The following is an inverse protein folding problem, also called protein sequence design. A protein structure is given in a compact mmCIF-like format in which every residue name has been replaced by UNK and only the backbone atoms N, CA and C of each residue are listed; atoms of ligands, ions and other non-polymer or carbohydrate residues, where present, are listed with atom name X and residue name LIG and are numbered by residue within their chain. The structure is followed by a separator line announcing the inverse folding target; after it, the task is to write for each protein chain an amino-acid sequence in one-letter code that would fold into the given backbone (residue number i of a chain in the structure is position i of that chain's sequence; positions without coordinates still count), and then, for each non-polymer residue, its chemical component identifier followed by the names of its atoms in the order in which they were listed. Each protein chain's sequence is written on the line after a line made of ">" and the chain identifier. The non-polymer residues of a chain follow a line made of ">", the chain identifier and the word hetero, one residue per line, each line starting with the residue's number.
data_IF_698429278198
#
_entry.id   IF_698429278198
#
_cell.length_a   1.000
_cell.length_b   1.000
_cell.length_c   1.000
_cell.angle_alpha   90.00
_cell.angle_beta   90.00
_cell.angle_gamma   90.00
#
_symmetry.space_group_name_H-M   'P 1'
#
loop_
_entity.id
_entity.type
_entity.pdbx_description
1 polymer ?
#
# COMPACT_ATOMS: atom_id res chain seq x y z
N UNK A 1 -7.62 18.58 -36.36
CA UNK A 1 -7.68 17.25 -35.07
C UNK A 1 -5.94 16.63 -35.19
N UNK A 2 -5.41 16.40 -34.47
CA UNK A 2 -4.36 14.87 -34.31
C UNK A 2 -5.24 14.02 -34.41
N UNK A 3 -4.27 13.24 -34.70
CA UNK A 3 -5.54 11.70 -35.05
C UNK A 3 -5.56 10.89 -33.87
N UNK A 4 -5.16 10.90 -32.47
CA UNK A 4 -5.03 10.79 -31.70
C UNK A 4 -6.53 10.91 -30.80
N UNK A 5 -6.73 12.34 -31.27
CA UNK A 5 -8.55 12.85 -31.06
C UNK A 5 -9.67 12.15 -31.51
N UNK A 6 -9.34 12.11 -32.57
CA UNK A 6 -10.39 11.33 -33.36
C UNK A 6 -10.62 9.90 -32.77
N UNK A 7 -9.15 9.02 -32.60
CA UNK A 7 -9.66 7.53 -31.93
C UNK A 7 -10.04 7.99 -30.51
N UNK A 8 -9.78 8.38 -29.84
CA UNK A 8 -10.65 8.87 -28.48
C UNK A 8 -11.68 9.25 -28.90
N UNK A 9 -13.02 10.09 -29.65
CA UNK A 9 -13.90 10.51 -30.01
C UNK A 9 -14.51 9.39 -30.78
N UNK A 10 -14.12 8.78 -31.42
CA UNK A 10 -14.79 7.58 -32.47
C UNK A 10 -14.58 6.43 -31.07
N UNK A 11 -14.40 6.10 -29.96
CA UNK A 11 -14.11 4.91 -29.02
C UNK A 11 -15.41 5.47 -28.21
N UNK A 12 -15.25 6.63 -27.73
CA UNK A 12 -16.53 7.52 -26.68
C UNK A 12 -17.76 7.40 -27.53
N UNK A 13 -17.76 7.53 -28.80
CA UNK A 13 -19.60 7.67 -29.08
C UNK A 13 -19.43 6.07 -29.24
N UNK A 14 -18.28 4.92 -29.38
CA UNK A 14 -19.23 3.70 -29.74
C UNK A 14 -19.46 2.91 -28.28
N UNK A 15 -18.92 3.65 -27.56
CA UNK A 15 -18.85 3.28 -25.40
C UNK A 15 -20.32 3.57 -25.53
N UNK A 16 -20.67 5.46 -25.73
CA UNK A 16 -22.18 6.04 -25.59
C UNK A 16 -22.88 5.44 -26.49
N UNK A 17 -22.77 4.76 -27.59
CA UNK A 17 -23.80 3.79 -27.92
C UNK A 17 -24.36 2.41 -27.55
N UNK A 18 -23.12 2.36 -26.53
CA UNK A 18 -23.24 0.42 -25.40
C UNK A 18 -23.97 1.06 -24.69
N UNK A 19 -23.76 2.40 -23.86
CA UNK A 19 -24.22 2.55 -22.79
C UNK A 19 -26.07 3.10 -22.87
N UNK A 20 -26.05 3.23 -24.21
CA UNK A 20 -27.73 3.43 -24.08
C UNK A 20 -28.43 2.09 -24.09
N UNK A 21 -27.84 0.29 -23.85
CA UNK A 21 -28.27 -0.62 -23.62
C UNK A 21 -28.18 -0.94 -22.20
N UNK A 22 -28.31 0.15 -20.93
CA UNK A 22 -28.88 -0.18 -19.95
C UNK A 22 -27.59 -1.10 -19.05
N UNK A 23 -26.64 -1.55 -19.92
CA UNK A 23 -25.60 -2.89 -19.51
C UNK A 23 -24.43 -2.07 -18.68
N UNK A 24 -24.35 -1.91 -17.28
CA UNK A 24 -23.33 -1.59 -16.57
C UNK A 24 -22.18 -2.41 -17.37
N UNK A 25 -21.30 -1.84 -17.45
CA UNK A 25 -19.70 -1.84 -17.82
C UNK A 25 -19.32 -2.67 -16.69
N UNK A 26 -19.16 -4.02 -16.03
CA UNK A 26 -18.87 -4.44 -15.35
C UNK A 26 -17.02 -4.48 -15.56
N UNK A 27 -16.33 -4.14 -14.50
CA UNK A 27 -14.84 -3.86 -14.68
C UNK A 27 -14.59 -5.19 -14.57
N UNK A 28 -13.82 -6.32 -15.92
CA UNK A 28 -13.33 -7.63 -15.49
C UNK A 28 -12.65 -7.58 -14.23
N UNK A 29 -13.11 -8.75 -14.01
CA UNK A 29 -12.27 -9.06 -12.24
C UNK A 29 -10.76 -9.80 -12.81
N UNK A 30 -9.58 -9.59 -12.31
CA UNK A 30 -8.12 -9.85 -12.37
C UNK A 30 -7.64 -9.93 -10.68
N UNK A 31 -7.35 -10.68 -10.36
CA UNK A 31 -5.93 -11.28 -9.42
C UNK A 31 -5.30 -10.31 -9.13
N UNK A 32 -4.56 -10.17 -7.31
CA UNK A 32 -3.58 -9.20 -7.75
C UNK A 32 -2.25 -9.65 -8.41
N UNK A 33 -2.23 -10.86 -8.35
CA UNK A 33 -0.82 -10.96 -9.30
C UNK A 33 -0.90 -10.69 -10.72
N UNK A 34 -2.06 -11.18 -11.53
CA UNK A 34 -2.59 -10.31 -12.56
C UNK A 34 -2.30 -8.90 -13.08
N UNK A 35 -3.03 -8.10 -12.07
CA UNK A 35 -2.67 -6.46 -12.02
C UNK A 35 -1.43 -5.94 -11.92
N UNK A 36 -0.42 -6.82 -11.69
CA UNK A 36 1.04 -6.37 -11.37
C UNK A 36 1.67 -6.91 -12.50
N UNK A 37 1.66 -8.17 -13.15
CA UNK A 37 2.04 -8.32 -14.07
C UNK A 37 1.65 -7.72 -15.49
N UNK A 38 0.48 -6.96 -15.21
CA UNK A 38 -0.54 -5.99 -16.08
C UNK A 38 -0.14 -4.46 -16.32
N UNK A 39 0.17 -4.53 -15.04
CA UNK A 39 1.35 -3.06 -14.87
C UNK A 39 3.08 -3.21 -15.68
N UNK A 40 3.69 -4.43 -15.39
CA UNK A 40 4.83 -4.04 -15.44
C UNK A 40 4.53 -4.56 -17.20
N UNK A 41 3.78 -5.22 -17.79
CA UNK A 41 4.05 -5.04 -19.25
C UNK A 41 3.25 -4.01 -20.02
N UNK A 42 2.66 -3.35 -19.45
CA UNK A 42 2.12 -2.22 -19.98
C UNK A 42 3.21 -1.08 -20.19
N UNK A 43 3.40 -1.17 -18.74
CA UNK A 43 5.23 0.28 -19.09
C UNK A 43 6.40 -0.54 -20.03
N UNK A 44 6.40 -1.49 -19.86
CA UNK A 44 7.25 -2.17 -20.53
C UNK A 44 7.33 -2.12 -22.14
N UNK A 45 5.79 -2.08 -22.62
CA UNK A 45 5.45 -1.37 -23.77
C UNK A 45 5.97 -0.15 -24.39
N UNK A 46 5.89 0.50 -23.45
CA UNK A 46 6.07 1.76 -23.44
C UNK A 46 8.01 2.22 -22.80
N UNK A 47 8.72 1.59 -23.04
CA UNK A 47 10.43 1.37 -23.42
C UNK A 47 10.78 1.12 -21.82
N UNK A 48 9.88 0.95 -20.78
CA UNK A 48 10.64 0.69 -19.62
C UNK A 48 11.64 -0.35 -19.35
N UNK A 49 12.80 -0.49 -18.91
CA UNK A 49 12.93 -1.68 -18.07
C UNK A 49 12.20 -2.38 -17.17
N UNK A 50 11.81 -3.14 -17.33
CA UNK A 50 11.22 -4.06 -15.68
C UNK A 50 12.88 -4.01 -14.96
N UNK A 51 12.01 -3.93 -13.41
CA UNK A 51 13.05 -3.87 -12.69
C UNK A 51 12.72 -5.28 -11.31
N UNK A 52 13.47 -5.83 -10.66
CA UNK A 52 12.67 -6.54 -9.66
C UNK A 52 12.75 -5.52 -8.70
N UNK A 53 11.78 -6.04 -7.34
CA UNK A 53 11.84 -5.33 -6.15
C UNK A 53 13.34 -5.31 -5.48
N UNK A 54 13.28 -3.97 -4.84
CA UNK A 54 14.48 -4.08 -3.94
C UNK A 54 14.29 -4.92 -2.72
N UNK A 55 15.17 -5.22 -2.37
CA UNK A 55 15.15 -5.76 -0.48
C UNK A 55 14.17 -4.54 0.08
N UNK A 56 13.78 -5.10 1.14
CA UNK A 56 13.06 -4.05 1.96
C UNK A 56 14.02 -3.46 3.37
N UNK A 57 15.46 -3.67 3.29
CA UNK A 57 16.49 -3.01 3.61
C UNK A 57 17.63 -2.21 2.44
N UNK A 58 17.40 -0.75 3.35
CA UNK A 58 17.59 0.06 2.19
C UNK A 58 18.78 0.23 2.06
N UNK A 59 19.56 -0.11 0.59
CA UNK A 59 20.84 0.12 0.25
C UNK A 59 21.60 1.36 0.40
N UNK A 60 23.15 1.53 1.23
CA UNK A 60 23.62 3.19 1.30
C UNK A 60 22.35 4.35 1.77
N UNK A 61 21.32 4.06 2.44
CA UNK A 61 20.74 5.21 2.88
C UNK A 61 20.43 5.27 3.91
N UNK A 62 20.75 6.37 4.65
CA UNK A 62 21.15 5.98 6.43
C UNK A 62 19.58 6.84 6.97
N UNK A 63 18.84 7.58 6.04
CA UNK A 63 17.51 8.39 6.43
C UNK A 63 16.45 7.41 6.39
N UNK A 64 16.16 6.28 5.88
CA UNK A 64 15.45 5.27 6.03
C UNK A 64 15.63 4.18 6.89
N UNK A 65 14.72 3.75 8.10
CA UNK A 65 14.69 2.73 8.39
C UNK A 65 14.72 0.97 7.38
N UNK A 66 13.30 1.18 6.73
CA UNK A 66 12.81 0.39 6.26
C UNK A 66 12.29 0.74 4.39
N UNK A 67 12.48 0.56 3.53
CA UNK A 67 11.54 0.78 2.15
C UNK A 67 10.32 1.00 2.61
N UNK A 68 10.32 2.06 2.34
CA UNK A 68 8.80 2.94 2.08
C UNK A 68 7.72 3.35 0.94
N UNK A 69 8.99 3.55 -0.12
CA UNK A 69 8.26 4.19 -1.26
C UNK A 69 8.84 3.32 -2.41
N UNK A 70 8.14 3.31 -4.09
CA UNK A 70 9.05 2.81 -5.30
C UNK A 70 10.12 3.61 -5.19
N UNK A 71 10.32 4.99 -5.13
CA UNK A 71 11.29 5.73 -5.25
C UNK A 71 12.96 5.54 -4.58
N UNK A 72 12.15 5.27 -3.41
CA UNK A 72 13.20 4.93 -1.87
C UNK A 72 14.64 4.50 -2.68
N UNK A 73 14.42 3.53 -3.10
CA UNK A 73 15.91 2.76 -3.91
C UNK A 73 16.52 3.19 -4.96
N UNK A 74 16.06 3.98 -5.54
CA UNK A 74 15.87 4.64 -7.03
C UNK A 74 16.54 6.21 -6.61
N UNK A 75 16.22 6.84 -5.20
CA UNK A 75 16.76 8.01 -5.24
C UNK A 75 18.33 8.62 -6.08
N UNK A 76 19.39 7.78 -6.01
CA UNK A 76 20.87 8.37 -6.73
C UNK A 76 20.32 8.18 -8.03
N UNK A 77 19.50 7.79 -8.80
CA UNK A 77 19.48 8.10 -10.47
C UNK A 77 18.07 9.86 -10.24
N UNK A 78 17.56 10.12 -9.46
CA UNK A 78 16.76 11.04 -9.34
C UNK A 78 17.71 12.20 -9.02
N UNK A 79 18.78 12.27 -8.52
CA UNK A 79 19.58 13.16 -8.09
C UNK A 79 20.84 13.41 -9.06
N UNK A 80 21.21 12.06 -9.67
CA UNK A 80 22.29 12.48 -10.50
C UNK A 80 23.76 11.72 -10.37
N UNK A 81 23.08 11.15 -9.03
CA UNK A 81 24.49 10.61 -8.16
C UNK A 81 24.84 8.85 -8.91
N UNK A 82 24.14 8.39 -9.54
CA UNK A 82 24.43 7.00 -10.27
C UNK A 82 23.79 7.66 -11.44
N UNK A 83 24.57 7.13 -12.99
CA UNK A 83 23.52 6.49 -13.72
C UNK A 83 22.64 5.21 -13.73
N UNK A 84 21.40 5.36 -14.27
CA UNK A 84 19.91 4.67 -14.21
C UNK A 84 20.67 3.66 -15.49
N UNK A 85 20.20 1.83 -15.29
CA UNK A 85 20.68 1.03 -16.13
C UNK A 85 19.53 1.35 -17.69
N UNK A 86 18.80 2.37 -17.35
CA UNK A 86 17.41 2.79 -18.40
C UNK A 86 16.99 4.27 -17.84
N UNK A 87 16.71 4.90 -19.10
CA UNK A 87 16.07 6.27 -18.67
C UNK A 87 14.13 6.16 -17.73
N UNK A 88 14.04 4.74 -18.14
CA UNK A 88 12.58 4.23 -18.00
C UNK A 88 12.94 2.89 -17.34
N UNK A 89 12.28 3.01 -16.28
CA UNK A 89 12.37 2.03 -15.27
C UNK A 89 10.76 1.74 -14.74
N UNK A 90 10.61 0.36 -14.74
CA UNK A 90 9.32 0.21 -14.04
C UNK A 90 9.75 -0.50 -12.84
N UNK A 91 8.68 -0.36 -11.75
CA UNK A 91 9.00 -1.49 -10.74
C UNK A 91 7.54 -1.84 -9.83
N UNK A 92 7.23 -3.02 -9.43
CA UNK A 92 6.87 -3.10 -8.02
C UNK A 92 7.80 -3.76 -7.22
N UNK A 93 7.43 -2.66 -6.52
CA UNK A 93 8.15 -2.32 -5.19
C UNK A 93 7.51 -2.74 -3.59
N UNK A 94 8.28 -3.69 -2.77
CA UNK A 94 7.75 -4.44 -1.59
C UNK A 94 7.95 -3.05 -0.88
N UNK A 95 6.68 -2.40 0.06
CA UNK A 95 7.29 -1.14 0.96
C UNK A 95 6.08 -1.61 1.97
N UNK A 96 7.30 -0.98 3.33
CA UNK A 96 6.71 -1.13 4.47
C UNK A 96 6.63 0.05 5.16
N UNK A 97 4.96 0.55 5.92
CA UNK A 97 4.78 1.81 6.59
C UNK A 97 4.25 1.46 7.99
N UNK A 98 4.67 1.72 9.10
CA UNK A 98 4.58 1.74 10.24
C UNK A 98 4.11 2.39 10.90
N UNK A 99 3.78 4.36 10.38
CA UNK A 99 2.85 5.11 10.96
C UNK A 99 1.62 4.94 11.23
N UNK A 100 0.93 4.33 10.29
CA UNK A 100 -0.46 3.99 10.40
C UNK A 100 -0.84 2.65 10.78
N UNK A 101 0.04 1.96 11.91
CA UNK A 101 -0.27 0.80 12.72
C UNK A 101 -1.40 0.91 13.64
N UNK A 102 -1.68 1.82 13.89
CA UNK A 102 -2.52 1.80 15.13
C UNK A 102 -4.37 2.16 13.75
N UNK A 103 -4.22 2.15 12.68
CA UNK A 103 -5.04 2.32 12.01
C UNK A 103 -5.44 1.07 10.89
N UNK A 104 -4.43 -0.06 11.03
CA UNK A 104 -4.38 -1.21 10.56
C UNK A 104 -5.31 -2.20 11.03
N UNK A 105 -6.50 -2.41 10.93
CA UNK A 105 -7.89 -3.37 10.61
C UNK A 105 -9.10 -2.44 11.37
N UNK A 106 -9.16 -1.02 11.30
CA UNK A 106 -10.02 -0.36 11.47
C UNK A 106 -10.45 0.30 10.55
N UNK A 107 -9.43 0.44 9.20
CA UNK A 107 -9.65 1.15 8.12
C UNK A 107 -9.68 -0.03 6.58
N UNK A 108 -10.43 0.34 5.70
CA UNK A 108 -10.87 -0.43 4.31
C UNK A 108 -9.29 -0.15 3.48
N UNK A 109 -8.38 0.98 3.97
CA UNK A 109 -7.19 1.07 3.04
C UNK A 109 -5.69 1.04 3.40
N UNK A 110 -5.24 0.97 4.66
CA UNK A 110 -4.29 1.04 5.32
C UNK A 110 -3.82 -0.64 5.74
N UNK A 111 -2.45 -0.57 5.45
CA UNK A 111 -1.69 -2.07 5.81
C UNK A 111 -0.64 -1.86 5.77
N UNK A 112 0.48 -2.52 6.45
CA UNK A 112 2.12 -1.95 7.21
C UNK A 112 2.59 -2.63 6.14
N UNK A 113 2.21 -3.62 5.17
CA UNK A 113 3.20 -3.80 4.06
C UNK A 113 2.30 -3.80 3.05
N UNK A 114 2.33 -3.12 2.06
CA UNK A 114 2.00 -3.24 0.74
C UNK A 114 3.11 -2.73 -0.73
N UNK A 115 2.41 -3.28 -1.41
CA UNK A 115 3.05 -3.46 -3.28
C UNK A 115 2.51 -2.17 -4.10
N UNK A 116 3.83 -1.22 -4.09
CA UNK A 116 3.79 0.09 -4.90
C UNK A 116 4.31 -0.15 -6.21
N UNK A 117 3.33 -0.01 -7.21
CA UNK A 117 3.92 -0.09 -8.70
C UNK A 117 4.01 1.21 -8.69
N UNK A 118 5.12 1.27 -9.18
CA UNK A 118 6.28 2.87 -10.42
C UNK A 118 6.49 1.97 -11.65
N UNK A 119 6.50 3.62 -12.26
CA UNK A 119 6.98 4.18 -13.65
C UNK A 119 7.83 5.45 -13.18
N UNK A 120 9.12 4.93 -13.87
CA UNK A 120 10.26 6.23 -13.35
C UNK A 120 10.63 6.34 -14.89
N UNK A 121 10.82 8.30 -15.18
CA UNK A 121 11.76 8.51 -15.69
C UNK A 121 12.87 9.42 -15.43
N UNK A 122 14.16 9.60 -16.19
CA UNK A 122 15.24 9.97 -15.35
C UNK A 122 15.59 11.07 -16.78
N UNK A 123 14.78 12.22 -16.90
CA UNK A 123 15.40 12.98 -17.20
C UNK A 123 14.42 12.84 -19.06
N UNK A 124 14.04 11.92 -19.60
CA UNK A 124 13.37 11.50 -20.25
C UNK A 124 11.87 11.79 -20.85
N UNK A 125 11.03 11.26 -19.96
CA UNK A 125 9.78 12.26 -20.24
C UNK A 125 9.27 12.58 -18.67
N UNK A 126 8.35 13.58 -19.18
CA UNK A 126 7.48 14.38 -18.03
C UNK A 126 5.89 14.27 -17.62
N UNK A 127 5.55 15.35 -17.59
CA UNK A 127 3.89 15.27 -16.89
C UNK A 127 3.23 14.64 -18.16
N UNK A 128 2.97 15.40 -19.33
CA UNK A 128 2.31 14.88 -20.69
C UNK A 128 2.32 13.46 -20.57
N UNK A 129 2.96 13.02 -21.00
CA UNK A 129 3.66 11.21 -21.32
C UNK A 129 3.00 10.39 -20.04
N UNK A 130 3.26 10.80 -18.47
CA UNK A 130 3.05 10.49 -17.43
C UNK A 130 1.48 10.28 -16.88
N UNK A 131 0.58 11.66 -17.17
CA UNK A 131 -0.69 11.72 -17.06
C UNK A 131 -1.38 10.54 -18.08
N UNK A 132 -0.93 11.13 -19.61
CA UNK A 132 -1.53 10.06 -20.64
C UNK A 132 -1.51 8.29 -20.50
N UNK A 133 -0.12 8.15 -19.95
CA UNK A 133 0.08 6.86 -19.45
C UNK A 133 -0.94 6.18 -18.15
N UNK A 134 -0.97 7.13 -17.69
CA UNK A 134 -2.01 6.56 -16.16
C UNK A 134 -3.40 6.45 -16.58
N UNK A 135 -3.75 7.23 -17.49
CA UNK A 135 -5.20 7.61 -17.64
C UNK A 135 -5.89 6.49 -18.58
N UNK A 136 -4.48 6.24 -19.75
CA UNK A 136 -4.76 5.08 -21.11
C UNK A 136 -4.74 3.09 -19.95
N UNK A 137 -4.00 3.27 -18.87
CA UNK A 137 -3.98 1.79 -18.14
C UNK A 137 -4.63 1.70 -17.59
N UNK A 138 -5.52 2.80 -16.45
CA UNK A 138 -6.70 2.67 -15.90
C UNK A 138 -7.86 2.65 -16.85
N UNK A 139 -7.90 3.60 -17.91
CA UNK A 139 -9.15 3.32 -18.60
C UNK A 139 -9.20 2.20 -19.52
N UNK A 140 -7.93 2.50 -20.45
CA UNK A 140 -8.29 1.06 -21.32
C UNK A 140 -7.49 -0.41 -21.51
N UNK A 141 -6.46 -0.33 -20.57
CA UNK A 141 -5.80 -1.66 -19.93
C UNK A 141 -6.89 -2.42 -18.77
N UNK A 142 -7.08 -1.34 -17.73
CA UNK A 142 -7.97 -1.89 -16.52
C UNK A 142 -9.57 -2.02 -17.05
N UNK A 143 -9.85 -0.91 -17.74
CA UNK A 143 -10.89 -1.05 -17.56
C UNK A 143 -12.12 -0.66 -16.90
N UNK A 144 -11.17 1.00 -16.04
CA UNK A 144 -12.33 1.18 -15.17
C UNK A 144 -13.11 2.37 -15.40
N UNK A 145 -14.22 3.00 -15.16
CA UNK A 145 -15.16 3.79 -15.59
C UNK A 145 -14.35 5.04 -15.89
N UNK A 146 -14.17 5.76 -16.36
CA UNK A 146 -13.50 7.31 -16.69
C UNK A 146 -14.28 7.95 -16.13
N UNK A 147 -15.73 7.73 -16.13
CA UNK A 147 -16.67 8.75 -15.50
C UNK A 147 -16.73 8.98 -13.90
N UNK A 148 -16.00 7.70 -12.92
CA UNK A 148 -15.73 7.37 -11.81
C UNK A 148 -14.50 7.56 -11.47
N UNK A 149 -13.33 7.90 -12.66
CA UNK A 149 -12.02 8.46 -11.96
C UNK A 149 -12.01 10.47 -11.95
N UNK A 150 -10.96 10.86 -10.97
CA UNK A 150 -11.26 12.06 -10.49
C UNK A 150 -9.63 12.46 -10.09
N UNK A 151 -9.35 12.96 -11.05
CA UNK A 151 -7.73 14.19 -10.61
C UNK A 151 -7.58 15.00 -9.73
N UNK A 152 -6.99 15.02 -8.59
CA UNK A 152 -6.28 16.06 -7.96
C UNK A 152 -4.71 16.60 -8.54
N UNK A 153 -4.32 17.66 -8.25
CA UNK A 153 -3.63 18.69 -8.83
C UNK A 153 -3.02 19.75 -7.51
N UNK A 154 -1.52 19.62 -7.93
CA UNK A 154 -0.88 21.01 -7.01
C UNK A 154 -1.43 22.22 -7.41
N UNK A 155 -2.15 22.82 -6.55
CA UNK A 155 -2.88 24.33 -6.89
C UNK A 155 -2.75 25.57 -7.63
N UNK A 156 -1.26 25.38 -7.80
CA UNK A 156 -0.98 26.01 -8.99
C UNK A 156 -0.01 25.52 -10.22
N UNK A 157 -0.30 23.81 -10.41
CA UNK A 157 -0.12 23.30 -11.07
C UNK A 157 -0.98 23.17 -12.69
N UNK A 158 -0.66 24.82 -13.18
CA UNK A 158 -1.67 25.24 -14.44
C UNK A 158 -1.31 24.07 -15.61
N UNK A 159 -0.12 23.44 -15.69
CA UNK A 159 -0.21 22.45 -16.31
C UNK A 159 -0.47 21.27 -16.77
N UNK A 160 -0.47 20.69 -15.50
CA UNK A 160 -1.51 19.23 -15.38
C UNK A 160 -2.85 19.54 -15.04
N UNK A 161 -3.09 20.87 -15.09
CA UNK A 161 -4.68 21.30 -15.24
C UNK A 161 -4.92 20.80 -16.93
N UNK A 162 -4.05 21.48 -17.38
CA UNK A 162 -3.95 22.07 -19.04
C UNK A 162 -4.46 20.32 -19.55
N UNK A 163 -3.23 19.69 -18.89
CA UNK A 163 -3.17 18.05 -20.13
C UNK A 163 -4.57 17.29 -19.27
N UNK A 164 -5.17 17.35 -17.94
CA UNK A 164 -6.24 16.90 -17.75
C UNK A 164 -7.36 17.07 -18.74
N UNK A 165 -7.85 18.52 -18.51
CA UNK A 165 -8.55 19.17 -19.13
C UNK A 165 -8.59 19.04 -20.44
N UNK A 166 -7.97 19.87 -21.22
CA UNK A 166 -7.87 20.25 -22.75
C UNK A 166 -7.19 18.43 -23.37
N UNK A 167 -6.57 18.07 -23.24
CA UNK A 167 -5.95 16.95 -23.52
C UNK A 167 -6.33 15.78 -23.73
N UNK A 168 -6.46 15.30 -22.40
CA UNK A 168 -7.80 13.70 -21.35
C UNK A 168 -9.14 14.14 -21.76
N UNK A 169 -9.46 15.42 -21.42
CA UNK A 169 -11.10 15.76 -21.68
C UNK A 169 -12.19 15.75 -20.48
N UNK A 170 -11.38 15.97 -19.31
CA UNK A 170 -11.73 15.86 -18.05
C UNK A 170 -12.47 17.11 -17.95
N UNK A 171 -13.89 17.29 -17.49
CA UNK A 171 -14.50 18.30 -17.06
C UNK A 171 -13.65 19.03 -16.00
N UNK A 172 -13.74 20.60 -15.84
CA UNK A 172 -12.81 21.10 -14.57
C UNK A 172 -13.67 21.11 -13.20
N UNK A 173 -14.77 20.43 -13.70
CA UNK A 173 -15.39 20.83 -11.76
C UNK A 173 -14.95 19.10 -11.54
N UNK A 174 -14.51 18.34 -12.14
CA UNK A 174 -13.87 16.91 -12.03
C UNK A 174 -12.44 17.39 -11.86
N UNK A 175 -11.80 18.13 -12.00
CA UNK A 175 -10.15 18.38 -11.49
C UNK A 175 -10.06 19.12 -10.11
N UNK A 176 -9.50 18.20 -8.96
CA UNK A 176 -9.04 19.28 -7.68
C UNK A 176 -8.30 19.60 -7.44
N UNK A 177 -8.10 21.00 -6.47
CA UNK A 177 -6.48 21.45 -6.47
C UNK A 177 -6.49 21.57 -4.88
N UNK A 178 -5.36 21.31 -4.78
CA UNK A 178 -5.06 21.10 -3.16
C UNK A 178 -4.01 21.48 -3.12
N UNK A 179 -3.75 21.73 -1.62
CA UNK A 179 -2.14 22.91 -1.09
C UNK A 179 -1.31 21.60 -1.42
N UNK A 180 -0.49 21.98 -0.72
CA UNK A 180 1.35 21.15 -0.33
C UNK A 180 0.94 20.01 0.25
N UNK A 181 0.22 19.98 1.25
CA UNK A 181 -0.39 18.85 2.30
C UNK A 181 -0.31 17.92 1.24
N UNK A 182 -1.73 17.76 0.12
CA UNK A 182 -2.14 16.98 -0.36
C UNK A 182 -1.44 16.36 -1.53
N UNK A 183 -0.72 17.64 -2.69
CA UNK A 183 -0.90 17.17 -3.78
C UNK A 183 0.76 17.96 -4.09
N UNK A 184 1.74 17.95 -2.96
CA UNK A 184 3.31 18.04 -2.94
C UNK A 184 4.35 17.07 -2.34
N UNK A 185 4.34 16.24 -3.34
CA UNK A 185 5.61 15.23 -2.37
C UNK A 185 6.40 15.11 -2.08
N UNK A 186 7.01 15.50 -1.09
CA UNK A 186 8.65 15.27 0.00
C UNK A 186 8.58 14.53 0.78
N UNK A 187 9.64 14.07 0.96
CA UNK A 187 10.24 13.04 2.29
C UNK A 187 11.76 13.80 2.72
N UNK A 188 11.54 14.28 3.75
CA UNK A 188 12.91 14.73 4.33
C UNK A 188 13.43 15.43 3.11
N UNK A 189 15.11 15.45 3.08
CA UNK A 189 16.54 15.86 2.19
C UNK A 189 15.97 15.04 0.96
N UNK A 190 15.90 15.48 -0.02
CA UNK A 190 15.95 15.05 -1.38
C UNK A 190 15.12 15.80 -2.53
N UNK A 191 14.65 14.35 -3.24
CA UNK A 191 13.92 15.30 -4.55
C UNK A 191 13.06 15.12 -4.61
N UNK A 192 11.85 16.33 -4.59
CA UNK A 192 10.28 16.07 -4.43
C UNK A 192 9.99 17.31 -5.59
N UNK A 193 8.48 17.49 -5.41
CA UNK A 193 7.83 18.19 -6.59
C UNK A 193 6.35 18.33 -6.38
N UNK A 194 5.33 18.61 -7.28
CA UNK A 194 3.86 18.40 -7.07
C UNK A 194 3.33 17.37 -7.80
N UNK A 195 2.42 16.93 -7.21
CA UNK A 195 2.10 15.91 -7.57
C UNK A 195 0.79 16.00 -8.07
N UNK A 196 0.33 14.99 -9.22
CA UNK A 196 -1.45 14.74 -8.94
C UNK A 196 -1.79 12.99 -9.05
N UNK A 197 -2.95 13.23 -8.15
CA UNK A 197 -3.64 11.97 -7.56
C UNK A 197 -4.30 11.21 -8.74
N UNK A 198 -4.82 10.30 -8.58
CA UNK A 198 -6.67 9.89 -9.24
C UNK A 198 -6.85 9.22 -8.07
N UNK A 199 -8.22 9.71 -8.47
CA UNK A 199 -8.95 8.98 -6.84
C UNK A 199 -10.21 7.80 -8.24
N UNK A 200 -10.43 7.01 -7.13
CA UNK A 200 -11.86 6.12 -7.82
C UNK A 200 -13.17 6.41 -6.96
N UNK A 201 -14.04 6.78 -7.92
CA UNK A 201 -15.56 6.90 -6.66
C UNK A 201 -16.02 5.35 -6.62
N UNK A 202 -15.97 4.95 -5.26
CA UNK A 202 -16.72 3.72 -5.56
C UNK A 202 -17.90 3.82 -5.39
N UNK A 203 -18.68 4.99 -4.65
CA UNK A 203 -20.18 4.98 -4.96
C UNK A 203 -20.64 5.49 -3.37
N UNK A 204 -21.47 5.98 -2.74
CA UNK A 204 -22.08 6.15 -2.27
C UNK A 204 -21.90 5.48 -0.62
N UNK A 205 -22.61 4.06 -1.18
CA UNK A 205 -22.05 3.10 0.25
C UNK A 205 -20.92 3.05 1.02
N UNK A 206 -19.92 3.78 0.21
CA UNK A 206 -18.65 3.95 1.51
C UNK A 206 -18.55 5.24 1.70
N UNK A 207 -19.48 5.68 1.09
CA UNK A 207 -18.98 7.67 2.08
C UNK A 207 -19.43 8.23 3.51
N UNK A 208 -18.99 8.97 4.03
CA UNK A 208 -19.31 9.45 5.03
C UNK A 208 -20.96 9.64 5.43
N UNK A 209 -21.75 9.52 4.44
CA UNK A 209 -22.69 10.14 4.85
C UNK A 209 -23.35 11.72 5.44
N UNK A 210 -22.25 12.36 4.94
CA UNK A 210 -22.39 14.20 5.23
C UNK A 210 -22.24 15.02 4.07
N UNK A 211 -22.90 15.78 4.00
CA UNK A 211 -23.01 16.66 2.78
C UNK A 211 -22.11 17.76 2.62
N UNK A 212 -21.34 17.41 1.21
CA UNK A 212 -20.18 17.74 1.08
C UNK A 212 -18.99 16.86 0.48
N UNK A 213 -19.37 15.71 0.98
CA UNK A 213 -18.51 14.42 0.57
C UNK A 213 -17.82 14.28 -0.77
N UNK A 214 -16.69 14.45 -0.77
CA UNK A 214 -15.99 14.75 -2.18
C UNK A 214 -14.73 14.08 -2.23
N UNK A 215 -13.99 14.17 -3.07
CA UNK A 215 -12.03 13.78 -3.37
C UNK A 215 -12.03 14.81 -2.23
N UNK A 216 -10.91 14.46 -1.54
CA UNK A 216 -9.73 14.51 -0.57
C UNK A 216 -10.60 14.42 0.54
N UNK A 217 -11.68 13.92 0.57
CA UNK A 217 -13.07 13.48 2.47
C UNK A 217 -11.64 11.96 2.76
N UNK A 218 -11.59 12.53 3.97
CA UNK A 218 -11.08 10.83 5.08
C UNK A 218 -11.83 9.45 4.99
N UNK A 219 -13.08 9.43 3.83
CA UNK A 219 -13.78 8.36 3.65
C UNK A 219 -13.34 7.45 2.74
N UNK A 220 -13.92 5.95 2.82
CA UNK A 220 -13.37 5.27 1.36
C UNK A 220 -14.35 5.39 0.49
N UNK A 221 -14.75 5.85 0.12
CA UNK A 221 -15.97 7.07 -1.02
C UNK A 221 -14.58 6.70 -2.35
N UNK A 222 -13.93 8.43 -1.99
CA UNK A 222 -12.93 8.65 -3.19
C UNK A 222 -11.63 7.80 -2.65
N UNK A 223 -11.17 6.79 -3.21
CA UNK A 223 -9.98 5.70 -2.98
C UNK A 223 -8.65 6.13 -4.01
N UNK A 224 -7.86 6.69 -3.58
CA UNK A 224 -6.32 6.88 -4.30
C UNK A 224 -6.06 6.15 -4.94
N UNK A 225 -5.49 5.99 -5.75
CA UNK A 225 -5.53 4.68 -6.76
C UNK A 225 -4.32 4.74 -7.16
N UNK A 226 -3.40 6.28 -7.96
CA UNK A 226 -2.34 6.67 -8.06
C UNK A 226 -1.91 7.92 -7.91
N UNK A 227 -1.04 8.04 -7.70
CA UNK A 227 -0.10 9.54 -7.69
C UNK A 227 1.18 9.40 -8.73
N UNK A 228 0.68 10.41 -9.56
CA UNK A 228 1.95 10.54 -10.38
C UNK A 228 2.85 12.32 -9.49
N UNK A 229 4.10 12.02 -9.41
CA UNK A 229 4.69 12.92 -8.68
C UNK A 229 5.92 13.60 -9.96
N UNK A 230 5.58 14.83 -9.93
CA UNK A 230 6.77 15.54 -10.77
C UNK A 230 7.66 16.33 -10.19
N UNK A 231 8.97 15.37 -9.47
CA UNK A 231 9.79 15.54 -9.64
C UNK A 231 10.74 16.22 -10.22
N UNK A 232 10.59 18.00 -9.56
CA UNK A 232 11.71 18.68 -10.46
C UNK A 232 12.70 19.48 -9.26
N UNK A 233 12.20 19.67 -8.37
CA UNK A 233 13.47 20.26 -6.84
C UNK A 233 13.92 19.14 -6.48
N UNK A 234 14.84 20.06 -5.67
CA UNK A 234 15.58 19.33 -4.50
C UNK A 234 15.71 20.23 -3.25
N UNK A 235 14.62 19.56 -2.09
CA UNK A 235 14.63 19.55 -1.15
C UNK A 235 15.98 20.20 -0.10
N UNK A 236 16.55 20.89 0.47
CA UNK A 236 17.67 20.45 1.55
C UNK A 236 17.49 20.11 3.02
N UNK A 237 16.49 19.92 3.34
CA UNK A 237 15.68 18.91 4.08
C UNK A 237 15.45 20.57 5.57
N UNK A 238 15.54 21.28 4.94
CA UNK A 238 15.19 22.72 5.77
C UNK A 238 14.50 23.59 5.13
N UNK A 239 13.74 22.87 4.21
CA UNK A 239 12.73 23.58 3.62
C UNK A 239 13.12 24.84 2.25
N UNK A 240 14.07 24.59 2.40
CA UNK A 240 14.71 25.39 0.71
C UNK A 240 14.58 24.59 -0.32
N UNK A 241 14.25 24.55 -1.19
CA UNK A 241 14.19 24.35 -2.57
C UNK A 241 14.78 24.67 -3.74
N UNK A 242 15.81 23.99 -4.58
CA UNK A 242 16.54 24.12 -5.88
C UNK A 242 16.31 22.95 -6.62
N UNK A 243 16.31 23.54 -8.31
CA UNK A 243 15.95 22.81 -8.93
C UNK A 243 16.99 21.47 -9.04
N UNK A 244 16.46 20.56 -9.38
CA UNK A 244 17.00 19.77 -10.11
C UNK A 244 17.77 19.98 -11.38
N UNK A 245 19.09 19.27 -11.83
CA UNK A 245 19.62 18.82 -12.58
C UNK A 245 18.61 18.86 -14.12
N UNK A 246 17.91 18.02 -13.71
CA UNK A 246 16.40 16.80 -14.71
C UNK A 246 15.42 16.86 -13.88
N UNK A 247 14.87 17.00 -14.97
CA UNK A 247 13.50 16.68 -14.30
C UNK A 247 12.98 15.10 -14.77
N UNK A 248 12.18 14.84 -13.55
CA UNK A 248 11.95 13.39 -13.66
C UNK A 248 10.32 12.60 -12.90
N UNK A 249 9.49 12.04 -13.62
CA UNK A 249 9.05 11.32 -12.73
C UNK A 249 9.28 10.29 -11.79
N UNK A 250 8.58 10.34 -10.62
CA UNK A 250 8.36 9.14 -9.65
C UNK A 250 6.63 9.18 -9.77
N UNK A 251 6.39 7.21 -9.98
CA UNK A 251 4.57 7.32 -9.44
C UNK A 251 4.73 6.56 -9.01
N UNK A 252 3.88 6.77 -8.22
CA UNK A 252 3.24 5.50 -7.10
C UNK A 252 1.75 4.85 -7.47
N UNK A 253 1.26 3.64 -7.61
CA UNK A 253 0.39 2.81 -7.34
C UNK A 253 0.35 1.55 -6.42
N UNK A 254 -0.44 1.72 -5.81
CA UNK A 254 -0.81 0.78 -4.32
C UNK A 254 -1.84 -0.47 -4.95
N UNK A 255 -0.99 -1.48 -5.36
CA UNK A 255 -1.17 -2.70 -5.82
C UNK A 255 -2.76 -3.12 -5.03
N UNK A 256 -2.84 -3.56 -3.89
CA UNK A 256 -3.91 -3.88 -3.10
C UNK A 256 -5.24 -2.83 -3.38
N UNK A 257 -4.41 -1.04 -3.28
CA UNK A 257 -5.92 -0.37 -3.55
C UNK A 257 -6.31 -0.34 -5.20
N UNK A 258 -5.77 -0.71 -5.80
CA UNK A 258 -5.91 -0.85 -7.36
C UNK A 258 -7.23 -2.46 -7.20
N UNK A 259 -6.63 -3.30 -6.66
CA UNK A 259 -6.98 -4.40 -6.32
C UNK A 259 -8.64 -4.33 -5.60
N UNK A 260 -8.33 -3.55 -4.69
CA UNK A 260 -9.73 -3.32 -4.39
C UNK A 260 -11.39 -2.70 -5.12
N UNK A 261 -10.57 -2.09 -6.08
CA UNK A 261 -11.40 -1.38 -6.86
C UNK A 261 -11.66 -2.18 -8.40
N UNK A 262 -10.49 -2.98 -8.31
CA UNK A 262 -10.82 -3.76 -9.82
C UNK A 262 -11.88 -5.14 -9.32
N UNK A 263 -11.55 -5.53 -8.13
CA UNK A 263 -12.40 -7.15 -7.62
C UNK A 263 -13.65 -6.38 -6.99
N UNK A 264 -13.90 -5.28 -6.79
CA UNK A 264 -15.05 -4.49 -5.92
C UNK A 264 -15.27 -5.22 -5.02
N UNK A 265 -14.08 -4.94 -4.03
CA UNK A 265 -14.63 -5.37 -2.44
C UNK A 265 -14.53 -4.04 -1.93
N UNK A 266 -14.91 -4.28 -0.49
CA UNK A 266 -15.08 -3.59 0.50
C UNK A 266 -13.97 -3.06 1.26
N UNK A 267 -12.63 -3.67 1.14
CA UNK A 267 -11.68 -3.49 1.84
C UNK A 267 -10.27 -4.05 1.16
N UNK A 268 -8.84 -3.74 1.44
CA UNK A 268 -8.24 -4.44 1.17
C UNK A 268 -7.77 -5.87 1.67
N UNK A 269 -8.09 -6.15 2.53
CA UNK A 269 -8.37 -7.27 3.64
C UNK A 269 -9.55 -8.92 2.76
N UNK A 270 -10.03 -7.77 1.46
CA UNK A 270 -10.98 -8.82 0.93
C UNK A 270 -10.59 -9.11 -0.42
N UNK A 271 -9.33 -8.11 -0.86
CA UNK A 271 -9.01 -9.11 -2.06
C UNK A 271 -8.18 -10.31 -2.07
N UNK A 272 -8.48 -10.72 -3.61
CA UNK A 272 -7.60 -12.19 -3.20
C UNK A 272 -6.67 -13.17 -2.58
N UNK A 273 -5.76 -12.40 -2.70
CA UNK A 273 -4.56 -12.97 -1.98
C UNK A 273 -4.84 -12.76 -0.61
N UNK A 274 -5.27 -11.89 0.40
CA UNK A 274 -5.46 -10.89 1.29
C UNK A 274 -6.38 -12.26 2.00
N UNK A 275 -7.44 -12.19 1.04
CA UNK A 275 -9.20 -13.05 1.78
C UNK A 275 -8.53 -14.40 2.32
N UNK A 276 -7.95 -15.23 0.76
CA UNK A 276 -6.98 -16.19 1.34
C UNK A 276 -6.84 -16.49 2.68
N UNK A 277 -5.51 -15.47 3.03
CA UNK A 277 -5.00 -15.50 4.09
C UNK A 277 -5.78 -15.09 5.33
N UNK A 278 -6.50 -14.16 5.57
CA UNK A 278 -7.49 -13.79 6.69
C UNK A 278 -8.38 -15.16 6.83
N UNK A 279 -9.32 -15.74 5.56
CA UNK A 279 -9.59 -16.92 5.69
C UNK A 279 -8.96 -18.50 6.64
N UNK A 280 -7.71 -18.32 6.47
CA UNK A 280 -7.08 -18.94 6.80
C UNK A 280 -6.78 -19.00 8.90
N UNK A 281 -6.55 -17.73 8.92
CA UNK A 281 -6.88 -17.05 10.53
C UNK A 281 -8.32 -17.66 10.70
N UNK A 282 -9.24 -17.42 9.91
CA UNK A 282 -10.75 -17.96 10.52
C UNK A 282 -10.78 -19.10 11.21
N UNK A 283 -10.26 -20.07 9.45
CA UNK A 283 -10.27 -21.57 9.93
C UNK A 283 -9.24 -21.63 11.76
N UNK A 284 -8.00 -21.12 11.85
CA UNK A 284 -7.64 -21.21 12.74
C UNK A 284 -8.26 -20.90 14.05
N UNK A 285 -9.06 -19.85 14.30
CA UNK A 285 -9.70 -19.22 15.15
C UNK A 285 -11.09 -19.94 15.48
N UNK A 286 -11.50 -20.40 14.36
CA UNK A 286 -12.83 -21.03 14.70
C UNK A 286 -13.88 -20.29 14.68
N UNK A 287 -13.90 -18.67 13.61
CA UNK A 287 -14.45 -17.86 14.04
C UNK A 287 -14.79 -18.02 12.78
N UNK A 288 -16.08 -16.65 11.98
CA UNK A 288 -16.27 -15.78 11.29
C UNK A 288 -16.18 -14.60 10.76
N UNK A 289 -15.40 -14.26 9.73
CA UNK A 289 -15.44 -12.94 9.33
C UNK A 289 -16.50 -12.14 9.14
N UNK A 290 -17.03 -10.88 9.62
CA UNK A 290 -18.02 -9.64 9.43
C UNK A 290 -19.54 -10.39 10.21
N UNK A 291 -18.91 -10.85 11.62
CA UNK A 291 -20.07 -11.21 12.53
C UNK A 291 -19.90 -10.47 14.02
N UNK A 292 -18.11 -10.20 13.95
CA UNK A 292 -17.74 -9.65 15.44
C UNK A 292 -16.69 -8.56 15.47
N UNK A 293 -16.99 -7.30 15.03
CA UNK A 293 -16.16 -6.38 14.81
C UNK A 293 -14.82 -6.40 15.64
N UNK A 294 -14.68 -6.77 16.95
CA UNK A 294 -13.72 -6.84 17.61
C UNK A 294 -12.74 -7.52 17.09
N UNK A 295 -13.63 -8.94 16.37
CA UNK A 295 -12.58 -10.15 16.05
C UNK A 295 -11.78 -9.95 14.90
N UNK A 296 -12.84 -9.47 13.49
CA UNK A 296 -12.83 -8.34 12.97
C UNK A 296 -11.08 -7.22 12.63
N UNK A 297 -11.39 -6.79 13.71
CA UNK A 297 -9.83 -6.25 14.05
C UNK A 297 -8.86 -7.21 14.24
N UNK A 298 -8.86 -7.96 15.28
CA UNK A 298 -8.18 -9.22 15.39
C UNK A 298 -7.61 -9.83 14.04
N UNK A 299 -8.55 -10.58 13.19
CA UNK A 299 -8.12 -11.17 11.86
C UNK A 299 -7.56 -9.92 10.76
N UNK A 300 -7.82 -9.35 10.96
CA UNK A 300 -7.22 -8.15 9.81
C UNK A 300 -5.76 -7.75 10.45
N UNK A 301 -5.52 -7.37 11.45
CA UNK A 301 -3.96 -7.49 12.10
C UNK A 301 -3.40 -8.51 12.06
N UNK A 302 -3.50 -9.59 12.04
CA UNK A 302 -2.97 -10.75 12.11
C UNK A 302 -2.69 -11.01 10.25
N UNK A 303 -3.59 -10.86 9.48
CA UNK A 303 -3.54 -11.12 8.29
C UNK A 303 -2.17 -9.83 7.89
N UNK A 304 -2.52 -8.77 8.32
CA UNK A 304 -1.77 -7.50 7.91
C UNK A 304 0.07 -7.92 8.24
N UNK A 305 -0.03 -8.04 9.25
CA UNK A 305 1.19 -8.54 10.18
C UNK A 305 2.15 -9.38 9.65
N UNK A 306 1.29 -10.83 9.75
CA UNK A 306 2.06 -11.96 9.31
C UNK A 306 2.90 -11.76 7.69
N UNK A 307 1.97 -11.11 6.96
CA UNK A 307 2.70 -10.92 5.59
C UNK A 307 3.80 -9.55 6.23
N UNK A 308 4.10 -8.76 6.62
CA UNK A 308 4.91 -7.88 6.64
C UNK A 308 5.99 -8.82 7.02
N UNK A 309 5.58 -9.67 8.08
CA UNK A 309 6.78 -10.37 8.43
C UNK A 309 7.39 -11.39 8.03
N UNK A 310 6.49 -11.80 6.66
CA UNK A 310 7.28 -12.84 6.15
C UNK A 310 7.95 -12.24 5.06
N UNK A 311 7.80 -11.05 4.60
CA UNK A 311 8.88 -10.78 3.60
C UNK A 311 9.46 -9.67 4.42
N UNK A 312 9.61 -9.40 5.94
CA UNK A 312 11.14 -8.83 6.56
C UNK A 312 11.95 -9.28 6.34
N UNK A 313 11.39 -10.82 6.84
CA UNK A 313 12.90 -11.96 6.93
C UNK A 313 13.12 -12.82 5.88
N UNK A 314 12.30 -12.28 4.71
CA UNK A 314 12.58 -13.11 3.49
C UNK A 314 14.36 -11.81 3.37
N UNK A 315 14.03 -10.61 3.10
CA UNK A 315 15.01 -10.36 3.03
C UNK A 315 15.74 -9.98 3.97
N UNK A 316 15.92 -10.67 4.98
CA UNK A 316 17.58 -10.93 5.77
C UNK A 316 16.95 -10.35 7.53
N UNK A 317 15.64 -9.28 7.79
CA UNK A 317 15.48 -8.83 9.14
C UNK A 317 15.42 -9.71 9.87
N UNK A 318 16.20 -9.87 11.25
CA UNK A 318 16.17 -10.64 11.83
C UNK A 318 15.55 -9.87 13.28
N UNK A 319 15.13 -10.19 14.41
CA UNK A 319 13.71 -9.75 15.24
C UNK A 319 15.15 -9.38 16.58
N UNK A 320 15.07 -8.14 16.82
CA UNK A 320 15.92 -8.03 17.83
C UNK A 320 15.12 -6.41 18.44
N UNK A 321 15.92 -6.14 19.37
CA UNK A 321 15.70 -5.06 20.38
C UNK A 321 15.28 -3.28 20.00
N UNK A 322 15.96 -3.07 18.88
CA UNK A 322 16.27 -1.92 18.04
C UNK A 322 16.25 -1.88 16.85
N UNK A 323 15.95 -0.57 16.15
CA UNK A 323 16.38 -0.71 14.78
C UNK A 323 15.44 -1.44 13.54
N UNK A 324 15.25 -1.97 12.59
CA UNK A 324 13.95 -2.86 11.70
C UNK A 324 14.41 -3.86 12.18
N UNK A 325 14.73 -4.72 13.44
CA UNK A 325 14.67 -5.83 13.86
C UNK A 325 13.48 -5.80 15.41
N UNK A 326 13.60 -4.80 15.46
CA UNK A 326 12.35 -4.36 16.16
C UNK A 326 10.97 -4.29 15.63
N UNK A 327 10.81 -3.26 14.57
CA UNK A 327 9.67 -3.47 14.18
C UNK A 327 9.46 -4.60 13.77
N UNK A 328 10.00 -5.81 13.11
CA UNK A 328 9.81 -6.91 13.14
C UNK A 328 9.22 -7.34 14.45
N UNK A 329 9.86 -7.46 15.12
CA UNK A 329 9.34 -8.12 16.70
C UNK A 329 8.18 -7.57 17.21
N UNK A 330 7.99 -6.51 16.93
CA UNK A 330 6.66 -5.48 17.95
C UNK A 330 5.35 -5.97 16.70
N UNK A 331 5.56 -5.97 15.09
CA UNK A 331 4.66 -6.79 14.13
C UNK A 331 4.36 -8.01 14.32
N UNK A 332 5.09 -9.27 15.04
CA UNK A 332 5.07 -10.48 15.06
C UNK A 332 4.17 -10.60 16.21
N UNK A 333 4.34 -9.79 17.28
CA UNK A 333 4.03 -9.89 18.40
C UNK A 333 2.60 -9.43 18.67
N UNK A 334 2.52 -8.59 18.13
CA UNK A 334 1.52 -7.93 18.08
C UNK A 334 -0.13 -9.11 17.31
N UNK A 335 0.50 -9.47 16.28
CA UNK A 335 -0.14 -10.77 15.91
C UNK A 335 -0.38 -11.50 16.27
N UNK A 336 0.60 -12.39 17.38
CA UNK A 336 0.10 -13.49 17.98
C UNK A 336 -0.20 -12.87 19.29
N UNK A 337 -0.38 -11.62 19.72
CA UNK A 337 -1.35 -11.85 20.74
C UNK A 337 -2.58 -10.97 20.07
N UNK A 338 -3.24 -10.94 18.99
CA UNK A 338 -4.38 -10.66 18.40
C UNK A 338 -4.92 -12.32 18.00
N UNK A 339 -3.92 -13.16 17.84
CA UNK A 339 -4.50 -14.61 17.77
C UNK A 339 -4.62 -15.10 19.44
N UNK A 340 -3.93 -14.67 20.33
CA UNK A 340 -4.68 -15.17 21.55
C UNK A 340 -5.78 -14.44 21.95
N UNK A 341 -6.24 -13.27 21.71
CA UNK A 341 -7.83 -12.48 21.68
C UNK A 341 -8.91 -13.16 21.41
N UNK A 342 -8.34 -14.15 19.96
CA UNK A 342 -9.55 -14.60 18.81
C UNK A 342 -9.14 -16.49 19.46
N UNK A 343 -8.53 -16.59 20.83
CA UNK A 343 -8.48 -18.25 21.10
C UNK A 343 -7.36 -19.21 20.66
N UNK A 344 -6.65 -18.49 19.84
CA UNK A 344 -5.60 -19.39 18.88
C UNK A 344 -4.84 -19.81 20.13
N UNK A 345 -4.65 -21.15 20.20
CA UNK A 345 -3.63 -22.21 20.85
C UNK A 345 -2.44 -22.24 20.58
N UNK A 346 -0.92 -21.85 20.90
CA UNK A 346 -0.18 -22.13 20.61
C UNK A 346 0.54 -21.66 19.60
N UNK A 347 1.38 -21.99 18.42
CA UNK A 347 2.09 -21.19 17.74
C UNK A 347 1.10 -21.71 16.63
N UNK A 348 0.90 -20.52 15.47
CA UNK A 348 0.17 -20.77 14.54
C UNK A 348 0.96 -19.59 13.16
N UNK A 349 1.41 -18.74 13.83
CA UNK A 349 2.06 -17.62 12.58
C UNK A 349 2.84 -18.03 11.50
N UNK A 350 3.78 -19.42 11.71
CA UNK A 350 4.03 -20.26 11.03
C UNK A 350 3.55 -20.85 10.04
N UNK A 351 2.25 -21.53 10.35
CA UNK A 351 1.30 -21.89 9.02
C UNK A 351 0.89 -20.78 8.74
N UNK A 352 0.47 -19.70 8.84
CA UNK A 352 0.00 -18.65 8.28
C UNK A 352 0.68 -18.21 6.98
N UNK A 353 2.17 -18.19 7.43
CA UNK A 353 3.56 -17.67 6.51
C UNK A 353 3.03 -18.40 5.11
N UNK A 354 3.48 -19.85 5.47
CA UNK A 354 3.00 -20.42 3.88
C UNK A 354 1.69 -20.01 3.44
N UNK A 355 0.69 -19.50 3.71
CA UNK A 355 0.01 -19.33 3.13
C UNK A 355 0.24 -17.39 2.48
N UNK A 356 0.98 -16.93 2.86
CA UNK A 356 1.77 -15.56 2.15
C UNK A 356 2.15 -16.21 1.28
N UNK A 357 3.37 -17.41 1.37
CA UNK A 357 4.48 -17.85 0.65
C UNK A 357 3.93 -17.97 -0.68
N UNK A 358 2.77 -19.05 -0.32
CA UNK A 358 1.83 -19.62 -1.71
C UNK A 358 1.06 -18.45 -2.95
N UNK A 359 0.54 -17.07 -1.63
CA UNK A 359 0.09 -16.59 -2.80
C UNK A 359 1.07 -15.44 -3.30
N UNK A 360 1.93 -15.26 -2.87
CA UNK A 360 3.26 -14.09 -3.41
C UNK A 360 4.30 -14.82 -4.11
N UNK A 361 4.41 -16.22 -4.04
CA UNK A 361 5.59 -16.45 -4.62
C UNK A 361 5.99 -16.31 -6.58
N UNK A 362 4.71 -16.07 -7.01
CA UNK A 362 4.23 -15.73 -8.52
C UNK A 362 5.47 -14.37 -8.84
N UNK A 363 5.16 -13.46 -8.21
CA UNK A 363 5.78 -12.14 -8.07
C UNK A 363 7.24 -12.31 -7.28
N UNK A 364 7.48 -12.96 -6.39
CA UNK A 364 8.52 -13.35 -5.23
C UNK A 364 9.27 -14.57 -4.85
N UNK A 365 9.88 -14.84 -6.29
CA UNK A 365 9.83 -16.36 -6.00
C UNK A 365 11.14 -16.58 -4.81
N UNK A 366 11.44 -15.53 -4.11
CA UNK A 366 12.82 -15.51 -3.43
C UNK A 366 12.28 -16.03 -1.93
N UNK A 367 10.94 -16.09 -1.84
CA UNK A 367 9.90 -16.72 -0.74
C UNK A 367 9.58 -17.84 -1.16
N UNK A 368 9.48 -18.25 -2.10
CA UNK A 368 9.70 -19.98 -2.18
C UNK A 368 11.12 -20.80 -1.87
N UNK A 369 12.36 -20.02 -2.06
CA UNK A 369 13.75 -19.92 -1.54
C UNK A 369 14.14 -20.75 -0.49
N UNK A 370 13.63 -19.30 0.32
CA UNK A 370 13.76 -18.99 1.55
C UNK A 370 12.91 -19.23 2.44
N UNK A 371 11.99 -20.59 2.13
CA UNK A 371 10.58 -20.84 2.80
C UNK A 371 11.21 -21.07 4.39
N UNK A 372 11.76 -22.62 4.29
CA UNK A 372 12.38 -23.37 5.79
C UNK A 372 12.85 -22.39 6.78
N UNK A 373 13.91 -21.22 6.34
CA UNK A 373 14.49 -19.81 6.79
C UNK A 373 13.14 -19.02 7.38
N UNK A 374 12.40 -19.00 6.75
CA UNK A 374 11.23 -17.63 6.98
C UNK A 374 10.77 -18.69 8.23
N UNK A 375 9.81 -19.49 7.55
CA UNK A 375 9.04 -20.33 8.95
C UNK A 375 9.58 -20.38 10.24
N UNK A 376 10.90 -20.91 10.17
CA UNK A 376 11.90 -21.00 11.13
C UNK A 376 11.84 -20.20 12.31
N UNK A 377 12.33 -18.67 11.49
CA UNK A 377 12.33 -17.15 12.53
C UNK A 377 11.21 -16.95 12.73
N UNK A 378 10.15 -17.28 12.40
CA UNK A 378 8.96 -16.48 12.78
C UNK A 378 8.33 -17.60 13.99
N UNK A 379 8.29 -18.73 13.85
CA UNK A 379 8.00 -19.66 14.95
C UNK A 379 8.76 -19.89 15.86
N UNK A 380 10.20 -19.55 15.77
CA UNK A 380 11.41 -19.29 17.16
C UNK A 380 11.02 -18.15 18.01
N UNK A 381 10.31 -16.62 16.93
CA UNK A 381 10.58 -15.76 17.47
C UNK A 381 8.49 -15.66 18.72
N UNK A 382 7.92 -16.35 18.02
CA UNK A 382 6.40 -16.56 18.47
C UNK A 382 6.60 -17.41 19.68
N UNK A 383 7.54 -18.42 19.89
CA UNK A 383 7.59 -19.32 20.75
C UNK A 383 8.41 -18.94 22.39
N UNK A 384 9.26 -17.91 21.91
CA UNK A 384 9.56 -17.06 22.66
C UNK A 384 8.56 -15.87 23.54
N UNK A 385 7.57 -15.52 22.49
CA UNK A 385 6.64 -14.57 23.28
C UNK A 385 5.81 -15.13 23.67
N UNK A 386 5.33 -16.11 23.44
CA UNK A 386 4.18 -16.99 24.12
C UNK A 386 4.97 -17.38 25.49
N UNK A 387 5.83 -17.72 25.81
CA UNK A 387 6.49 -17.98 26.48
C UNK A 387 6.64 -16.86 27.61
N UNK A 388 7.15 -15.30 27.19
CA UNK A 388 6.93 -14.41 28.38
C UNK A 388 5.49 -13.75 28.34
N UNK A 389 4.60 -14.08 27.49
CA UNK A 389 3.19 -13.82 28.07
C UNK A 389 2.35 -14.77 28.99
N UNK A 390 2.91 -16.44 28.90
CA UNK A 390 2.69 -17.20 29.91
C UNK A 390 3.41 -17.14 31.47
N UNK A 391 4.46 -16.42 31.36
CA UNK A 391 4.95 -16.53 32.53
C UNK A 391 4.21 -14.69 33.08
N UNK A 392 4.19 -13.80 32.06
CA UNK A 392 3.46 -12.53 32.97
C UNK A 392 1.71 -12.81 32.84
N UNK A 393 1.11 -13.71 32.85
CA UNK A 393 -0.28 -13.93 32.93
C UNK A 393 0.00 -14.53 34.31
N UNK A 394 0.83 -15.51 34.69
CA UNK A 394 0.75 -16.48 35.63
C UNK A 394 1.13 -15.49 37.21
N UNK A 395 2.17 -14.48 37.09
CA UNK A 395 2.40 -13.58 38.04
C UNK A 395 1.44 -13.06 37.92
N UNK A 396 0.43 -12.50 37.12
CA UNK A 396 -0.72 -11.27 36.98
C UNK A 396 -1.96 -12.53 37.73
N UNK A 397 -1.87 -13.68 37.96
CA UNK A 397 -2.96 -14.80 38.42
C UNK A 397 -2.53 -14.40 39.80
N UNK A 398 -1.14 -14.61 40.56
CA UNK A 398 -0.58 -15.12 41.07
C UNK A 398 -0.82 -14.07 42.64
N UNK A 399 -1.09 -12.82 41.69
CA UNK A 399 -0.99 -10.77 42.36
C UNK A 399 -2.57 -10.75 42.71
N UNK A 400 -3.23 -11.13 41.84
CA UNK A 400 -4.72 -11.34 41.71
C UNK A 400 -4.93 -12.23 42.85
N UNK A 401 -5.06 -13.37 43.16
CA UNK A 401 -5.20 -14.42 44.43
C UNK A 401 -4.65 -13.56 45.56
N UNK A 402 -3.14 -13.26 45.57
CA UNK A 402 -2.90 -12.15 46.99
C UNK A 402 -3.85 -11.64 47.03
N UNK A 403 -4.49 -10.39 46.45
CA UNK A 403 -5.05 -9.36 46.59
C UNK A 403 -6.45 -9.57 46.96
N UNK A 404 -7.01 -10.63 46.55
CA UNK A 404 -8.12 -11.28 46.73
C UNK A 404 -7.90 -11.86 48.28
N UNK A 405 -6.96 -12.77 48.24
CA UNK A 405 -6.97 -12.83 49.91
C UNK A 405 -6.34 -12.08 50.82
N UNK A 406 -6.43 -10.88 50.15
CA UNK A 406 -6.57 -9.56 51.41
C UNK A 406 -7.48 -9.03 51.40
N UNK A 407 -8.48 -9.17 50.90
CA UNK A 407 -9.71 -8.24 50.24
C UNK A 407 -9.69 -6.97 50.10
N UNK A 408 -8.26 -6.58 49.11
CA UNK A 408 -8.43 -5.56 48.13
C UNK A 408 -8.24 -5.87 46.48
N UNK A 409 -8.81 -4.55 46.11
CA UNK A 409 -9.05 -4.69 44.85
C UNK A 409 -8.32 -3.90 43.75
N UNK A 410 -7.06 -3.71 44.16
CA UNK A 410 -6.38 -2.17 43.35
C UNK A 410 -5.06 -3.04 43.01
N UNK A 411 -4.81 -3.07 42.03
CA UNK A 411 -3.23 -3.48 41.36
C UNK A 411 -2.27 -2.28 40.79
N UNK A 412 -2.76 -0.89 41.29
CA UNK A 412 -2.24 0.00 40.82
C UNK A 412 -1.15 0.53 41.36
N UNK A 413 -1.05 0.30 42.68
CA UNK A 413 0.55 0.04 43.47
C UNK A 413 1.37 -0.89 43.47
N UNK A 414 1.27 -1.67 42.67
CA UNK A 414 2.76 -2.43 42.13
C UNK A 414 3.15 -1.84 40.63
N UNK A 415 2.49 -1.47 39.96
CA UNK A 415 3.16 -0.71 38.60
C UNK A 415 4.28 0.10 38.47
N UNK A 416 4.17 0.89 39.88
CA UNK A 416 5.03 2.13 39.54
C UNK A 416 6.54 1.74 40.71
N UNK A 417 6.66 0.43 40.52
CA UNK A 417 7.75 -0.30 40.99
C UNK A 417 8.87 -1.34 40.56
N UNK A 418 8.44 -0.91 38.75
CA UNK A 418 9.12 -1.98 38.06
C UNK A 418 9.90 -1.13 36.97
#
# INVERSE_FOLDING_TARGET
>A
MPRRQLRWLHRRIKRKRLLNNQEEVKVQYRGVNELRRLYLDFFESKGHLKMKSFSLVPHNDNSLLIINSGMAPLKPYFTGQEIPPRRRVTTCQKCIRTGDIENVGKTARHGTFFEMLGNFSFGDYFKDEAIHWSWEFLTETVGLDPDRLYPSIYQDDDEAFNIWNKEIGIAPERIFRFGKEDNFWEHGAGPCGPCSEIYYDRGEKYGCGKPGCTVGCDCDRYMEVWNNVFSQFNNDGHGNYTDLIQKNIDTGMGLERLAVVVQDVDSIFDVDTLQALRNKVCEMAGVKYKEDEKQDVSIRVITDHIRSVTFMVSDGIMPSNEGRGYVLRRLLRRAARHGRLLGIEGKFLSKLCETVIEGSKDGYPELEEKRTFITKVISEEEDKFNKTIDQGLSILNDMEAELASKGENCLLYTSDAA
#
